data_IF_823295685931
#
_entry.id   IF_823295685931
#
_cell.length_a   1.000
_cell.length_b   1.000
_cell.length_c   1.000
_cell.angle_alpha   90.00
_cell.angle_beta   90.00
_cell.angle_gamma   90.00
#
_symmetry.space_group_name_H-M   'P 1'
#
loop_
_entity.id
_entity.type
_entity.pdbx_description
1 polymer ?
#
# COMPACT_ATOMS: atom_id res chain seq x y z
N UNK A 1 18.16 3.67 -1.75
CA UNK A 1 18.81 2.41 -1.65
C UNK A 1 17.23 1.65 -2.28
N UNK A 2 17.30 1.01 -3.12
CA UNK A 2 16.24 -0.10 -3.69
C UNK A 2 17.15 -1.09 -4.79
N UNK A 3 16.41 -2.66 -4.25
CA UNK A 3 15.88 -3.95 -4.61
C UNK A 3 16.79 -4.10 -5.65
N UNK A 4 17.34 -5.16 -5.85
CA UNK A 4 17.96 -6.42 -6.84
C UNK A 4 16.57 -6.67 -8.25
N UNK A 5 15.61 -6.42 -7.88
CA UNK A 5 14.64 -5.79 -8.87
C UNK A 5 12.95 -4.79 -8.37
N UNK A 6 13.34 -4.11 -8.83
CA UNK A 6 12.50 -3.04 -8.53
C UNK A 6 10.63 -3.68 -8.42
N UNK A 7 10.40 -4.60 -9.41
CA UNK A 7 8.94 -5.47 -9.54
C UNK A 7 9.06 -6.36 -7.89
N UNK A 8 10.11 -6.90 -7.46
CA UNK A 8 9.82 -7.48 -6.52
C UNK A 8 9.54 -6.57 -5.30
N UNK A 9 10.12 -5.82 -4.97
CA UNK A 9 9.97 -4.30 -3.68
C UNK A 9 7.99 -4.27 -3.86
N UNK A 10 7.72 -4.23 -4.71
CA UNK A 10 6.39 -3.55 -5.16
C UNK A 10 5.22 -4.86 -4.76
N UNK A 11 5.82 -5.84 -5.44
CA UNK A 11 5.33 -7.14 -4.88
C UNK A 11 5.03 -7.59 -3.75
N UNK A 12 6.25 -7.44 -2.79
CA UNK A 12 6.16 -7.44 -0.91
C UNK A 12 5.25 -6.34 -0.80
N UNK A 13 4.99 -5.07 -0.98
CA UNK A 13 4.04 -4.33 -0.92
C UNK A 13 2.69 -4.59 -0.91
N UNK A 14 2.70 -5.22 -1.88
CA UNK A 14 1.02 -5.53 -2.45
C UNK A 14 0.97 -6.53 -1.17
N UNK A 15 1.26 -7.68 -1.19
CA UNK A 15 0.83 -8.56 -0.64
C UNK A 15 1.09 -8.51 1.11
N UNK A 16 1.46 -7.53 1.68
CA UNK A 16 1.74 -6.72 2.58
C UNK A 16 0.59 -6.16 3.02
N UNK A 17 -0.17 -5.30 2.14
CA UNK A 17 -0.98 -4.53 2.56
C UNK A 17 -2.21 -5.41 2.37
N UNK A 18 -2.27 -6.32 1.72
CA UNK A 18 -3.47 -7.12 1.85
C UNK A 18 -3.48 -8.42 3.07
N UNK A 19 -2.55 -8.55 3.09
CA UNK A 19 -2.44 -9.45 4.48
C UNK A 19 -2.79 -8.22 5.47
N UNK A 20 -2.10 -7.40 5.88
CA UNK A 20 -2.95 -6.43 6.98
C UNK A 20 -4.67 -6.02 6.89
N UNK A 21 -5.03 -5.51 5.33
CA UNK A 21 -6.15 -5.38 5.21
C UNK A 21 -7.54 -6.90 5.38
N UNK A 22 -6.90 -7.59 5.31
CA UNK A 22 -7.23 -8.82 5.70
C UNK A 22 -7.88 -9.51 7.10
N UNK A 23 -6.29 -9.36 7.86
CA UNK A 23 -6.14 -9.16 9.53
C UNK A 23 -6.68 -8.58 10.34
N UNK A 24 -6.73 -6.99 9.54
CA UNK A 24 -7.54 -5.95 10.22
C UNK A 24 -9.22 -6.61 10.06
N UNK A 25 -9.60 -7.25 8.82
CA UNK A 25 -11.13 -7.30 9.13
C UNK A 25 -11.40 -8.58 9.66
N UNK A 26 -10.57 -9.54 9.56
CA UNK A 26 -11.16 -10.52 10.20
C UNK A 26 -11.10 -10.75 12.03
N UNK A 27 -10.11 -9.92 12.31
CA UNK A 27 -9.11 -10.14 14.14
C UNK A 27 -9.52 -8.71 14.43
N UNK A 28 -9.81 -7.99 14.21
CA UNK A 28 -9.82 -6.31 14.97
C UNK A 28 -8.40 -5.74 15.00
N UNK A 29 -8.32 -4.82 15.94
CA UNK A 29 -7.32 -3.71 15.72
C UNK A 29 -5.98 -4.29 16.60
N UNK A 30 -5.97 -5.85 17.16
CA UNK A 30 -5.20 -6.24 17.74
C UNK A 30 -4.34 -7.10 16.69
N UNK A 31 -4.08 -6.98 15.53
CA UNK A 31 -2.95 -7.17 14.65
C UNK A 31 -2.21 -5.76 13.93
N UNK A 32 -2.19 -4.78 14.76
CA UNK A 32 -1.12 -3.59 14.40
C UNK A 32 0.12 -3.80 14.82
N UNK A 33 0.59 -5.20 15.13
CA UNK A 33 1.80 -6.10 15.01
C UNK A 33 1.91 -6.29 13.80
N UNK A 34 1.09 -6.35 13.02
CA UNK A 34 1.25 -7.07 11.72
C UNK A 34 2.32 -5.92 10.78
N UNK A 35 1.61 -4.30 11.07
CA UNK A 35 2.35 -2.84 10.64
C UNK A 35 3.85 -3.39 11.02
N UNK A 36 4.16 -3.33 12.18
CA UNK A 36 4.98 -3.30 12.90
C UNK A 36 6.23 -4.53 12.71
N UNK A 37 5.99 -5.76 12.19
CA UNK A 37 6.37 -6.66 11.44
C UNK A 37 6.58 -6.52 10.12
N UNK A 38 6.09 -5.78 9.44
CA UNK A 38 6.80 -4.90 8.21
C UNK A 38 7.70 -4.00 7.99
N UNK A 39 7.39 -3.19 9.30
CA UNK A 39 8.95 -1.92 9.31
C UNK A 39 9.86 -2.80 9.13
N UNK A 40 10.15 -4.16 9.51
CA UNK A 40 11.37 -4.82 9.65
C UNK A 40 11.97 -5.14 7.89
N UNK A 41 11.34 -4.38 6.77
CA UNK A 41 11.88 -4.04 5.49
C UNK A 41 13.11 -3.99 4.58
N UNK A 42 14.14 -3.59 5.91
CA UNK A 42 15.48 -3.24 6.02
C UNK A 42 16.18 -4.80 6.28
N UNK A 43 15.39 -5.57 6.79
CA UNK A 43 16.86 -6.50 7.33
C UNK A 43 16.16 -7.91 6.31
N UNK A 44 15.42 -7.81 5.83
CA UNK A 44 15.26 -9.25 5.18
C UNK A 44 15.57 -9.51 3.66
N UNK A 45 16.20 -7.79 3.68
CA UNK A 45 16.66 -8.03 1.39
C UNK A 45 18.01 -7.26 1.48
N UNK A 46 18.90 -7.93 0.89
CA UNK A 46 20.24 -7.32 0.70
C UNK A 46 19.93 -5.95 -0.17
N UNK A 47 21.01 -4.79 0.47
CA UNK A 47 20.89 -3.56 -0.34
C UNK A 47 21.91 -3.52 -1.45
N UNK A 48 21.70 -3.04 -2.74
CA UNK A 48 22.48 -3.28 -3.58
C UNK A 48 22.47 -1.84 -4.53
N UNK A 49 23.63 -1.21 -4.10
CA UNK A 49 23.72 -0.04 -4.86
C UNK A 49 23.30 0.34 -6.46
N UNK A 50 22.90 1.69 -6.28
CA UNK A 50 22.48 2.20 -7.55
C UNK A 50 23.15 3.05 -8.41
N UNK A 51 23.54 3.04 -9.75
CA UNK A 51 24.16 3.52 -10.47
C UNK A 51 23.45 5.08 -11.04
N UNK A 52 22.23 5.12 -11.14
CA UNK A 52 21.09 6.46 -11.76
C UNK A 52 20.33 6.46 -10.91
N UNK A 53 20.32 7.50 -9.66
CA UNK A 53 19.80 7.48 -8.28
C UNK A 53 19.02 8.74 -8.87
N UNK A 54 18.21 9.60 -10.37
CA UNK A 54 17.74 10.73 -10.80
C UNK A 54 16.07 9.80 -11.09
N UNK A 55 16.43 9.21 -11.87
CA UNK A 55 15.80 8.39 -13.00
C UNK A 55 14.61 7.22 -12.37
N UNK A 56 14.87 6.58 -11.10
CA UNK A 56 14.02 6.12 -10.22
C UNK A 56 13.88 6.55 -9.27
N UNK A 57 14.29 8.00 -8.44
CA UNK A 57 13.13 9.01 -7.82
C UNK A 57 11.87 9.70 -8.90
N UNK A 58 12.25 10.00 -9.93
CA UNK A 58 11.62 10.31 -10.73
C UNK A 58 10.39 9.11 -10.64
N UNK A 59 10.72 7.90 -10.89
CA UNK A 59 9.58 6.62 -11.33
C UNK A 59 8.96 6.78 -9.97
N UNK A 60 9.45 6.70 -8.82
CA UNK A 60 9.01 6.35 -7.56
C UNK A 60 7.92 7.80 -6.95
N UNK A 61 8.35 8.54 -7.29
CA UNK A 61 7.41 10.04 -6.68
C UNK A 61 6.30 9.78 -7.98
N UNK A 62 6.37 9.29 -9.56
CA UNK A 62 5.33 9.25 -10.24
C UNK A 62 4.11 8.08 -9.63
N UNK A 63 4.64 6.99 -9.26
CA UNK A 63 3.82 6.35 -8.77
C UNK A 63 3.40 6.39 -7.39
N UNK A 64 4.21 7.31 -6.76
CA UNK A 64 3.35 7.44 -5.25
C UNK A 64 2.15 8.75 -5.45
N UNK A 65 2.46 9.45 -6.91
CA UNK A 65 1.47 10.30 -6.50
C UNK A 65 0.17 9.93 -7.14
N UNK A 66 0.37 8.65 -8.04
CA UNK A 66 -0.56 8.10 -8.71
C UNK A 66 -1.33 7.58 -7.65
N UNK A 67 -0.76 6.80 -6.28
CA UNK A 67 -0.96 5.62 -5.41
C UNK A 67 -1.99 7.10 -4.24
N UNK A 68 -1.53 7.94 -4.04
CA UNK A 68 -2.33 8.75 -3.36
C UNK A 68 -3.63 9.04 -3.78
N UNK A 69 -3.77 9.45 -5.07
CA UNK A 69 -5.12 9.90 -6.32
C UNK A 69 -5.46 8.55 -6.28
N UNK A 70 -5.23 7.56 -6.03
CA UNK A 70 -6.10 6.19 -6.17
C UNK A 70 -7.07 6.15 -5.11
N UNK A 71 -6.21 5.79 -4.01
CA UNK A 71 -6.38 5.85 -2.87
C UNK A 71 -7.25 6.50 -1.98
N UNK A 72 -7.34 7.95 -2.63
CA UNK A 72 -8.30 9.05 -2.36
C UNK A 72 -9.48 8.78 -3.05
N UNK A 73 -9.98 8.68 -4.41
CA UNK A 73 -11.11 8.19 -4.92
C UNK A 73 -11.73 7.08 -4.13
N UNK A 74 -10.71 5.91 -3.67
CA UNK A 74 -11.54 4.82 -3.50
C UNK A 74 -12.28 5.16 -2.39
N UNK A 75 -11.43 6.15 -1.22
CA UNK A 75 -12.09 6.10 0.20
C UNK A 75 -13.35 7.29 -0.34
N UNK A 76 -13.67 8.33 -0.92
CA UNK A 76 -14.70 9.01 -1.56
C UNK A 76 -15.86 8.40 -2.06
N UNK A 77 -15.25 7.01 -3.09
CA UNK A 77 -16.17 5.93 -3.40
C UNK A 77 -16.89 5.00 -2.20
N UNK A 78 -16.01 4.66 -1.15
CA UNK A 78 -16.25 4.23 -0.23
C UNK A 78 -17.44 4.80 0.55
N UNK A 79 -17.06 6.13 1.03
CA UNK A 79 -18.09 7.13 1.72
C UNK A 79 -19.19 7.54 1.08
N UNK A 80 -19.12 7.82 -0.44
CA UNK A 80 -20.34 7.64 -1.16
C UNK A 80 -21.39 6.58 -1.19
N UNK A 81 -20.94 5.26 -1.07
CA UNK A 81 -21.53 4.05 -1.32
C UNK A 81 -22.24 3.56 0.10
N UNK A 82 -21.39 3.72 1.31
CA UNK A 82 -22.05 3.86 2.50
C UNK A 82 -23.07 4.81 2.60
N UNK A 83 -22.89 5.94 2.23
CA UNK A 83 -23.96 7.16 2.59
C UNK A 83 -25.36 6.64 1.86
N UNK A 84 -25.30 5.88 0.67
CA UNK A 84 -26.54 5.76 -0.25
C UNK A 84 -27.04 4.45 0.59
N UNK A 85 -26.43 3.61 1.28
CA UNK A 85 -26.84 2.21 1.60
C UNK A 85 -26.83 2.31 3.04
N UNK A 86 -26.40 3.15 3.75
CA UNK A 86 -26.42 3.07 5.45
C UNK A 86 -26.51 4.35 6.03
N UNK A 87 -27.53 5.01 5.60
CA UNK A 87 -27.78 6.46 6.29
C UNK A 87 -27.83 6.79 7.85
N UNK A 88 -27.50 5.90 8.24
CA UNK A 88 -27.62 5.97 9.98
C UNK A 88 -26.45 5.15 10.69
N UNK A 89 -25.46 4.65 10.14
CA UNK A 89 -24.20 3.67 11.08
C UNK A 89 -23.33 4.22 10.66
N UNK A 90 -22.87 5.26 12.08
CA UNK A 90 -20.89 5.78 11.70
C UNK A 90 -19.96 4.58 11.23
N UNK A 91 -18.72 4.84 10.45
CA UNK A 91 -18.34 4.40 10.07
C UNK A 91 -17.17 4.10 11.15
N UNK A 92 -17.51 2.53 11.81
CA UNK A 92 -16.68 2.54 13.24
C UNK A 92 -15.24 2.84 12.66
N UNK A 93 -14.59 3.18 14.28
CA UNK A 93 -12.90 3.70 13.86
C UNK A 93 -12.19 2.35 13.49
N UNK A 94 -12.09 1.55 13.55
CA UNK A 94 -11.50 0.26 12.14
C UNK A 94 -11.19 0.95 10.94
N UNK A 95 -12.02 1.51 9.82
CA UNK A 95 -11.97 2.10 9.23
C UNK A 95 -10.58 2.86 8.82
N UNK A 96 -9.84 3.87 9.67
CA UNK A 96 -9.08 4.49 9.92
C UNK A 96 -7.57 3.70 9.67
N UNK A 97 -7.94 2.42 10.74
CA UNK A 97 -7.05 1.34 10.71
C UNK A 97 -6.52 0.70 9.34
N UNK A 98 -7.55 0.29 8.51
CA UNK A 98 -7.43 -0.20 7.24
C UNK A 98 -6.70 0.74 6.56
N UNK A 99 -6.68 2.58 6.15
CA UNK A 99 -6.27 2.89 5.46
C UNK A 99 -4.68 2.90 5.03
N UNK A 100 -4.17 3.18 6.12
CA UNK A 100 -2.39 3.17 5.84
C UNK A 100 -2.45 1.77 5.07
N UNK A 101 -2.54 0.37 5.76
CA UNK A 101 -2.51 -0.90 4.55
C UNK A 101 -3.26 -1.15 3.70
N UNK A 102 -3.91 -0.40 3.05
CA UNK A 102 -5.12 -0.23 1.97
C UNK A 102 -3.73 0.60 1.16
N UNK A 103 -3.42 1.83 1.35
CA UNK A 103 -2.60 2.70 0.94
C UNK A 103 -1.29 1.83 0.35
N UNK A 104 -0.77 0.78 1.08
CA UNK A 104 0.24 -0.23 0.93
C UNK A 104 -0.04 -1.14 -0.06
N UNK A 105 -1.19 -1.28 -0.06
CA UNK A 105 -1.54 -2.33 -1.35
C UNK A 105 -1.60 -2.07 -2.37
N UNK A 106 -2.37 -0.62 -2.61
CA UNK A 106 -2.79 0.16 -3.72
C UNK A 106 -1.06 0.35 -4.56
N UNK A 107 0.07 1.40 -3.56
CA UNK A 107 1.22 1.55 -3.65
C UNK A 107 1.66 0.39 -4.29
N UNK A 108 1.95 -1.00 -4.09
CA UNK A 108 2.23 -1.91 -4.59
C UNK A 108 2.15 -2.64 -5.59
N UNK A 109 0.70 -2.53 -5.95
CA UNK A 109 -0.24 -2.63 -7.11
C UNK A 109 0.46 -2.09 -7.94
N UNK A 110 -0.13 -0.73 -8.23
CA UNK A 110 0.52 0.66 -8.87
C UNK A 110 1.78 0.08 -9.51
N UNK A 111 2.67 0.05 -8.60
CA UNK A 111 4.43 -0.01 -8.88
C UNK A 111 4.53 -1.27 -9.60
N UNK A 112 3.89 -2.38 -9.33
CA UNK A 112 3.81 -3.46 -9.61
C UNK A 112 3.68 -3.25 -11.25
N UNK A 113 2.59 -3.01 -11.59
CA UNK A 113 1.88 -2.71 -12.99
C UNK A 113 2.70 -1.87 -13.57
N UNK A 114 3.68 -0.83 -13.04
CA UNK A 114 4.28 0.28 -14.28
C UNK A 114 5.43 -0.66 -14.44
N UNK A 115 6.03 -1.43 -13.34
CA UNK A 115 7.41 -2.02 -13.70
C UNK A 115 7.51 -3.51 -14.56
N UNK A 116 5.83 -3.61 -15.19
CA UNK A 116 5.72 -4.69 -15.93
C UNK A 116 5.91 -4.37 -17.37
N UNK A 117 4.94 -3.05 -16.86
CA UNK A 117 4.65 -2.36 -18.40
C UNK A 117 6.12 -1.34 -18.74
N UNK A 118 6.68 -0.71 -17.88
CA UNK A 118 7.75 -0.46 -18.78
C UNK A 118 9.05 -1.37 -18.91
N UNK A 119 9.11 -2.49 -18.66
CA UNK A 119 10.15 -3.77 -19.21
C UNK A 119 10.32 -4.14 -20.34
#
# INVERSE_FOLDING_TARGET
MMYKSLPAAFLFQMLVGLLCVYSIWVSGPAWIATLAILGLRPLLFERIPIPDEKIIWQFYHKIMKISIVATAITIILIYAVFDLFSHSSPIKGLWMLILVPYFVFIHGLIGLAYSLIER
#
